data_IF_603029413862
#
_entry.id   IF_603029413862
#
_cell.length_a   1.000
_cell.length_b   1.000
_cell.length_c   1.000
_cell.angle_alpha   90.00
_cell.angle_beta   90.00
_cell.angle_gamma   90.00
#
_symmetry.space_group_name_H-M   'P 1'
#
loop_
_entity.id
_entity.type
_entity.pdbx_description
1 polymer ?
#
# COMPACT_ATOMS: atom_id res chain seq x y z
N UNK A 1 14.19 -23.07 -34.24
CA UNK A 1 13.61 -21.61 -34.04
C UNK A 1 14.36 -20.33 -33.98
N UNK A 2 15.69 -21.12 -32.94
CA UNK A 2 16.26 -19.47 -32.31
C UNK A 2 17.18 -19.40 -33.49
N UNK A 3 17.41 -20.46 -34.29
CA UNK A 3 18.51 -20.74 -35.56
C UNK A 3 18.44 -19.83 -36.67
N UNK A 4 16.66 -19.58 -36.93
CA UNK A 4 16.30 -18.75 -38.04
C UNK A 4 16.44 -17.33 -38.04
N UNK A 5 15.95 -17.23 -36.81
CA UNK A 5 16.18 -15.47 -36.13
C UNK A 5 17.71 -15.09 -36.35
N UNK A 6 18.89 -15.49 -36.04
CA UNK A 6 20.43 -15.53 -35.95
C UNK A 6 20.76 -15.51 -37.44
N UNK A 7 19.98 -16.02 -39.07
CA UNK A 7 20.58 -15.70 -40.10
C UNK A 7 20.14 -14.51 -40.56
N UNK A 8 18.49 -13.97 -40.13
CA UNK A 8 18.21 -12.80 -40.86
C UNK A 8 18.62 -11.44 -40.10
N UNK A 9 18.99 -11.76 -38.73
CA UNK A 9 20.08 -10.50 -38.15
C UNK A 9 21.31 -10.14 -39.14
N UNK A 10 22.01 -11.49 -39.48
CA UNK A 10 23.38 -10.83 -40.08
C UNK A 10 23.24 -10.14 -41.14
N UNK A 11 21.97 -10.30 -42.05
CA UNK A 11 21.64 -9.65 -43.37
C UNK A 11 21.34 -7.99 -43.24
N UNK A 12 21.29 -7.81 -41.88
CA UNK A 12 20.61 -6.03 -42.16
C UNK A 12 22.16 -5.13 -42.34
N UNK A 13 22.17 -4.14 -43.51
CA UNK A 13 23.24 -3.26 -43.50
C UNK A 13 23.58 -2.64 -42.25
N UNK A 14 24.32 -1.48 -42.02
CA UNK A 14 24.32 -0.53 -40.97
C UNK A 14 23.78 0.66 -41.21
N UNK A 15 23.10 0.77 -42.28
CA UNK A 15 22.89 1.37 -42.91
C UNK A 15 20.90 1.23 -42.93
N UNK A 16 20.64 0.05 -42.54
CA UNK A 16 19.36 -0.62 -42.42
C UNK A 16 19.11 -0.26 -41.50
N UNK A 17 20.12 -0.42 -40.28
CA UNK A 17 20.04 -0.63 -38.63
C UNK A 17 19.77 1.01 -38.46
N UNK A 18 20.16 2.17 -39.40
CA UNK A 18 20.34 3.59 -39.20
C UNK A 18 18.97 4.14 -39.33
N UNK A 19 18.82 3.48 -40.69
CA UNK A 19 16.94 3.99 -41.17
C UNK A 19 15.98 3.23 -40.31
N UNK A 20 16.11 2.35 -39.75
CA UNK A 20 15.02 1.72 -39.15
C UNK A 20 15.06 2.31 -37.87
N UNK A 21 16.50 3.17 -37.18
CA UNK A 21 16.57 3.43 -36.03
C UNK A 21 15.73 5.24 -35.97
N UNK A 22 16.33 5.26 -37.41
CA UNK A 22 15.77 6.93 -37.23
C UNK A 22 14.30 6.95 -37.60
N UNK A 23 13.70 6.15 -38.01
CA UNK A 23 12.16 6.19 -38.19
C UNK A 23 11.79 5.77 -37.30
N UNK A 24 12.05 4.95 -36.03
CA UNK A 24 11.73 4.59 -34.90
C UNK A 24 11.73 5.92 -33.88
N UNK A 25 13.16 6.97 -33.96
CA UNK A 25 12.89 8.11 -33.75
C UNK A 25 12.48 8.97 -34.10
N UNK A 26 11.62 9.14 -35.29
CA UNK A 26 10.61 10.08 -36.23
C UNK A 26 9.17 9.83 -35.58
N UNK A 27 8.74 8.42 -35.73
CA UNK A 27 7.40 8.22 -35.23
C UNK A 27 7.81 8.35 -33.62
N UNK A 28 8.55 8.16 -32.77
CA UNK A 28 8.71 8.75 -31.19
C UNK A 28 8.68 9.73 -31.26
N UNK A 29 8.89 10.71 -32.38
CA UNK A 29 9.21 12.04 -31.96
C UNK A 29 7.58 12.19 -32.03
N UNK A 30 7.01 11.85 -33.03
CA UNK A 30 5.41 12.28 -33.27
C UNK A 30 4.59 11.82 -32.45
N UNK A 31 4.62 10.97 -31.27
CA UNK A 31 3.76 10.51 -30.54
C UNK A 31 3.73 10.81 -28.98
N UNK A 32 4.59 12.00 -29.01
CA UNK A 32 5.31 12.51 -27.26
C UNK A 32 3.89 13.03 -26.79
N UNK A 33 2.34 12.55 -27.08
CA UNK A 33 1.73 13.09 -26.36
C UNK A 33 1.10 12.11 -25.51
N UNK A 34 1.37 10.79 -25.64
CA UNK A 34 1.15 9.43 -24.77
C UNK A 34 1.62 8.56 -23.58
N UNK A 35 3.00 9.46 -24.45
CA UNK A 35 4.22 8.82 -23.14
C UNK A 35 4.44 8.44 -22.00
N UNK A 36 3.86 7.95 -20.81
CA UNK A 36 3.83 7.85 -19.48
C UNK A 36 5.25 8.70 -18.84
N UNK A 37 5.28 8.70 -18.05
CA UNK A 37 6.92 8.99 -17.38
C UNK A 37 6.91 8.51 -16.61
N UNK A 38 8.10 7.90 -15.96
CA UNK A 38 8.77 6.78 -15.08
C UNK A 38 9.07 7.59 -14.01
N UNK A 39 8.66 7.07 -12.77
CA UNK A 39 9.31 7.50 -11.24
C UNK A 39 9.42 6.68 -10.49
N UNK A 40 10.58 6.43 -9.57
CA UNK A 40 11.20 5.81 -8.46
C UNK A 40 11.15 6.32 -7.16
N UNK A 41 10.81 5.68 -5.89
CA UNK A 41 11.13 5.90 -4.93
C UNK A 41 12.41 4.77 -4.37
N UNK A 42 13.20 5.11 -3.90
CA UNK A 42 14.27 4.64 -2.76
C UNK A 42 14.27 4.55 -1.62
N UNK A 43 13.52 3.45 -0.48
CA UNK A 43 13.80 3.85 1.31
C UNK A 43 14.55 2.63 1.78
N UNK A 44 15.70 3.37 2.10
CA UNK A 44 16.94 2.83 2.94
C UNK A 44 16.36 2.95 4.27
N UNK A 45 15.62 1.81 4.61
CA UNK A 45 15.17 1.74 6.16
C UNK A 45 16.08 0.93 7.23
N UNK A 46 15.57 0.61 8.26
CA UNK A 46 16.12 -0.12 9.26
C UNK A 46 16.64 -1.51 9.03
N UNK A 47 15.65 -2.28 8.41
CA UNK A 47 16.22 -3.83 8.37
C UNK A 47 15.96 -4.10 7.10
N UNK A 48 14.83 -3.34 6.02
CA UNK A 48 14.75 -3.50 4.72
C UNK A 48 14.93 -2.44 3.88
N UNK A 49 15.92 -2.58 3.05
CA UNK A 49 15.80 -1.45 1.46
C UNK A 49 14.52 -1.91 0.65
N UNK A 50 14.06 -0.78 0.01
CA UNK A 50 13.04 -0.97 -0.92
C UNK A 50 13.22 0.00 -1.84
N UNK A 51 12.84 -0.81 -3.03
CA UNK A 51 12.55 0.39 -3.99
C UNK A 51 11.14 0.17 -4.71
N UNK A 52 10.14 1.09 -5.08
CA UNK A 52 9.39 1.09 -6.41
C UNK A 52 9.23 1.60 -7.20
N UNK A 53 8.59 1.03 -8.51
CA UNK A 53 9.22 1.78 -9.79
C UNK A 53 7.77 2.37 -10.41
N UNK A 54 7.14 3.50 -10.94
CA UNK A 54 5.85 3.39 -11.17
C UNK A 54 6.16 4.46 -12.52
N UNK A 55 4.51 3.67 -13.51
CA UNK A 55 4.77 4.63 -14.85
C UNK A 55 3.63 5.62 -14.76
N UNK A 56 3.70 6.36 -15.04
CA UNK A 56 2.91 7.73 -14.71
C UNK A 56 1.74 7.60 -16.29
N UNK A 57 0.45 7.68 -16.38
CA UNK A 57 -0.16 7.81 -17.82
C UNK A 57 -1.22 8.24 -17.60
N UNK A 58 -1.44 9.72 -17.80
CA UNK A 58 -2.64 10.68 -17.74
C UNK A 58 -3.29 10.69 -16.28
N UNK A 59 -1.87 10.83 -15.70
CA UNK A 59 -1.94 11.05 -14.16
C UNK A 59 -2.50 10.16 -13.33
N UNK A 60 -2.66 8.80 -14.04
CA UNK A 60 -2.38 7.54 -13.32
C UNK A 60 -0.85 6.76 -12.74
N UNK A 61 -0.83 6.63 -11.98
CA UNK A 61 -0.02 5.85 -11.21
C UNK A 61 0.09 4.13 -11.36
N UNK A 62 0.77 3.45 -12.18
CA UNK A 62 0.84 2.33 -12.05
C UNK A 62 2.12 1.72 -11.79
N UNK A 63 1.95 0.88 -10.72
CA UNK A 63 3.30 0.31 -9.93
C UNK A 63 3.47 -0.73 -11.06
N UNK A 64 5.05 -0.81 -11.50
CA UNK A 64 5.43 -1.72 -12.86
C UNK A 64 6.52 -2.48 -12.35
N UNK A 65 7.48 -2.26 -10.83
CA UNK A 65 8.45 -3.11 -10.36
C UNK A 65 8.53 -2.57 -8.64
N UNK A 66 8.08 -3.51 -8.00
CA UNK A 66 8.67 -3.90 -6.32
C UNK A 66 9.85 -4.46 -6.32
N UNK A 67 10.98 -3.81 -5.49
CA UNK A 67 11.76 -5.05 -5.14
C UNK A 67 11.99 -4.35 -3.50
N UNK A 68 12.10 -5.38 -2.58
CA UNK A 68 12.52 -5.66 -1.39
C UNK A 68 13.54 -6.39 -0.50
N UNK A 69 14.17 -6.01 0.19
CA UNK A 69 15.54 -6.40 0.28
C UNK A 69 16.24 -6.81 1.79
N UNK A 70 16.21 -7.31 2.47
CA UNK A 70 16.36 -7.60 3.54
C UNK A 70 18.24 -7.31 3.61
N UNK A 71 18.14 -5.97 4.05
CA UNK A 71 19.77 -5.54 4.82
C UNK A 71 20.29 -5.42 5.91
N UNK A 72 19.50 -5.35 7.21
CA UNK A 72 19.29 -5.44 8.81
C UNK A 72 20.37 -4.59 8.75
N UNK A 73 20.49 -3.30 8.57
CA UNK A 73 21.32 -2.00 8.60
C UNK A 73 21.47 -2.16 10.02
N UNK A 74 20.26 -1.81 10.40
CA UNK A 74 20.10 -1.69 12.39
C UNK A 74 21.19 -2.60 12.74
N UNK A 75 21.07 -3.82 13.00
CA UNK A 75 21.76 -4.89 13.46
C UNK A 75 23.16 -4.88 13.33
N UNK A 76 23.99 -3.66 12.76
CA UNK A 76 25.09 -2.81 12.61
C UNK A 76 25.43 -2.55 13.04
N UNK A 77 24.33 -1.49 14.15
CA UNK A 77 25.01 -0.64 15.21
C UNK A 77 25.42 -0.84 16.13
N UNK A 78 26.80 -0.81 16.03
CA UNK A 78 26.95 -0.83 17.78
C UNK A 78 26.68 0.00 18.91
N UNK A 79 27.50 -0.32 20.77
CA UNK A 79 26.78 1.34 21.47
C UNK A 79 27.22 2.22 21.09
N UNK A 80 28.26 2.93 20.44
CA UNK A 80 28.36 3.67 20.14
C UNK A 80 28.03 4.54 18.79
N UNK A 81 27.08 3.72 18.34
CA UNK A 81 26.06 3.56 16.83
C UNK A 81 27.19 4.02 15.76
N UNK A 82 27.93 3.45 15.62
CA UNK A 82 28.95 2.99 14.50
C UNK A 82 28.58 2.18 13.77
N UNK A 83 27.97 1.75 12.47
CA UNK A 83 27.63 0.96 11.70
C UNK A 83 28.81 -0.08 11.32
N UNK A 84 28.74 -1.26 11.21
CA UNK A 84 29.83 -1.90 11.32
C UNK A 84 30.37 -2.15 9.66
N UNK A 85 31.07 -2.98 9.14
CA UNK A 85 31.72 -3.09 7.64
C UNK A 85 30.62 -3.89 6.73
N UNK A 86 30.72 -4.92 7.43
CA UNK A 86 29.69 -6.54 7.05
C UNK A 86 27.95 -5.41 6.50
N UNK A 87 27.68 -5.08 7.70
CA UNK A 87 26.42 -4.54 7.46
C UNK A 87 26.24 -3.46 6.51
N UNK A 88 27.41 -2.36 6.34
CA UNK A 88 27.47 -1.43 4.98
C UNK A 88 27.44 -2.15 3.66
N UNK A 89 27.95 -2.90 3.62
CA UNK A 89 28.66 -3.97 3.07
C UNK A 89 27.55 -4.78 1.92
N UNK A 90 26.65 -5.13 2.75
CA UNK A 90 25.38 -5.74 2.41
C UNK A 90 24.37 -4.96 1.93
N UNK A 91 24.38 -3.56 2.45
CA UNK A 91 23.53 -2.30 1.77
C UNK A 91 24.13 -1.61 0.37
N UNK A 92 25.12 -1.61 0.21
CA UNK A 92 26.07 -1.14 -0.91
C UNK A 92 26.18 -2.23 -2.13
N UNK A 93 25.89 -4.10 -1.79
CA UNK A 93 25.51 -4.21 -2.50
C UNK A 93 23.91 -4.58 -3.22
N UNK A 94 23.43 -4.31 -2.22
CA UNK A 94 21.84 -4.20 -2.63
C UNK A 94 21.68 -2.82 -3.44
N UNK A 95 22.27 -1.83 -2.98
CA UNK A 95 22.62 -0.82 -3.73
C UNK A 95 22.45 -0.62 -5.22
N UNK A 96 23.66 -1.50 -5.72
CA UNK A 96 23.87 -2.20 -7.13
C UNK A 96 23.13 -2.56 -7.64
N UNK A 97 22.08 -3.39 -6.70
CA UNK A 97 21.33 -4.11 -7.69
C UNK A 97 19.85 -3.37 -8.21
N UNK A 98 19.72 -1.69 -7.33
CA UNK A 98 19.11 -1.01 -7.38
C UNK A 98 19.14 0.01 -7.87
N UNK A 99 20.53 0.06 -8.79
CA UNK A 99 21.20 1.22 -9.54
C UNK A 99 21.16 0.90 -11.23
N UNK A 100 21.05 -0.74 -11.24
CA UNK A 100 20.88 -0.87 -12.29
C UNK A 100 19.03 -0.89 -13.44
N UNK A 101 18.48 -1.05 -12.05
CA UNK A 101 16.65 -0.42 -12.33
C UNK A 101 16.55 0.68 -12.55
N UNK A 102 17.44 1.89 -12.02
CA UNK A 102 17.26 3.28 -12.28
C UNK A 102 17.94 3.93 -13.49
N UNK A 103 18.57 3.09 -14.16
CA UNK A 103 18.99 3.96 -15.65
C UNK A 103 18.43 4.50 -16.62
N UNK A 104 16.72 3.96 -16.61
CA UNK A 104 16.15 4.35 -17.90
C UNK A 104 15.36 5.83 -17.08
N UNK A 105 15.30 5.73 -15.82
CA UNK A 105 13.95 6.91 -15.09
C UNK A 105 15.40 8.40 -15.36
N UNK A 106 14.48 9.73 -15.55
CA UNK A 106 15.47 10.73 -15.24
C UNK A 106 15.71 11.19 -13.84
N UNK A 107 16.69 11.71 -13.74
CA UNK A 107 17.37 11.96 -12.12
C UNK A 107 16.00 12.21 -11.39
N UNK A 108 15.51 13.83 -12.23
CA UNK A 108 14.53 14.47 -11.48
C UNK A 108 13.40 13.56 -10.70
N UNK A 109 13.25 12.71 -11.32
CA UNK A 109 12.01 11.67 -10.92
C UNK A 109 12.72 10.38 -10.15
N UNK A 110 13.61 10.81 -9.26
CA UNK A 110 14.22 9.45 -8.53
C UNK A 110 14.20 10.07 -7.60
N UNK A 111 13.68 9.71 -6.12
CA UNK A 111 14.27 10.29 -4.70
C UNK A 111 14.54 8.98 -4.08
N UNK A 112 15.59 9.31 -3.71
CA UNK A 112 16.07 8.11 -2.33
C UNK A 112 16.32 8.68 -1.14
N UNK A 113 15.44 8.43 -0.09
CA UNK A 113 15.72 8.58 1.49
C UNK A 113 16.36 7.68 1.75
N UNK A 114 16.90 7.94 3.01
CA UNK A 114 17.27 6.97 4.60
C UNK A 114 16.40 7.25 5.45
N UNK A 115 16.37 6.79 6.54
CA UNK A 115 15.73 7.31 8.03
C UNK A 115 16.30 6.51 9.06
N UNK A 116 15.93 6.28 10.22
CA UNK A 116 16.39 5.85 11.34
C UNK A 116 17.64 5.26 11.65
N UNK A 117 17.97 4.33 11.13
CA UNK A 117 19.69 3.83 11.11
C UNK A 117 20.31 4.88 10.26
N UNK A 118 20.65 5.81 9.70
CA UNK A 118 21.22 6.33 9.47
C UNK A 118 21.32 7.82 9.40
N UNK A 119 20.48 7.85 10.06
CA UNK A 119 19.62 9.24 11.60
C UNK A 119 20.74 9.27 12.51
N UNK A 120 20.73 7.93 13.08
CA UNK A 120 21.29 7.62 14.45
C UNK A 120 22.73 7.39 14.14
N UNK A 121 23.60 6.78 12.96
CA UNK A 121 24.41 6.65 12.91
C UNK A 121 25.70 7.53 12.64
N UNK A 122 26.69 7.18 13.40
CA UNK A 122 27.82 8.13 13.93
C UNK A 122 28.68 8.13 12.56
N UNK A 123 28.82 7.61 11.82
CA UNK A 123 29.51 6.71 10.75
C UNK A 123 28.53 6.74 9.18
N UNK A 124 27.51 7.53 9.27
CA UNK A 124 26.46 7.58 8.39
C UNK A 124 27.29 8.35 7.13
N UNK A 125 28.24 8.91 6.83
CA UNK A 125 28.71 9.82 6.03
C UNK A 125 29.50 8.77 5.19
N UNK A 126 30.53 7.76 5.72
CA UNK A 126 31.06 6.84 5.16
C UNK A 126 30.10 5.69 3.98
N UNK A 127 28.81 5.51 4.46
CA UNK A 127 27.94 4.53 3.97
C UNK A 127 27.18 5.32 2.66
N UNK A 128 26.89 6.78 3.09
CA UNK A 128 25.97 7.82 2.10
C UNK A 128 26.82 7.91 1.03
N UNK A 129 28.56 8.41 1.16
CA UNK A 129 29.27 8.72 0.15
C UNK A 129 29.13 7.14 -0.87
N UNK A 130 29.57 6.32 -0.49
CA UNK A 130 29.49 5.18 -1.40
C UNK A 130 28.41 4.51 -1.89
N UNK A 131 27.12 5.24 -1.28
CA UNK A 131 25.71 4.77 -2.05
C UNK A 131 25.25 5.68 -2.93
N UNK A 132 25.78 7.20 -2.83
CA UNK A 132 25.56 8.34 -3.97
C UNK A 132 26.71 7.86 -4.98
N UNK A 133 27.68 7.04 -5.03
CA UNK A 133 28.64 7.03 -6.04
C UNK A 133 27.90 5.52 -6.85
N UNK A 134 27.70 4.66 -5.81
CA UNK A 134 26.94 3.48 -6.71
C UNK A 134 25.62 3.56 -7.06
N UNK A 135 24.28 4.36 -7.01
CA UNK A 135 23.35 4.80 -6.61
C UNK A 135 23.53 5.90 -8.32
N UNK A 136 24.55 6.83 -8.15
CA UNK A 136 24.59 7.81 -9.56
C UNK A 136 23.46 9.17 -8.62
N UNK A 137 22.74 8.76 -7.29
CA UNK A 137 22.16 10.14 -6.98
C UNK A 137 22.17 10.11 -5.46
N UNK A 138 21.93 11.38 -5.44
CA UNK A 138 22.11 11.89 -4.14
C UNK A 138 20.77 11.08 -3.29
N UNK A 139 21.58 10.82 -1.69
CA UNK A 139 20.74 9.96 -0.94
C UNK A 139 19.98 10.98 0.48
N UNK A 140 19.07 11.22 0.55
CA UNK A 140 18.28 12.42 1.25
C UNK A 140 18.22 11.64 2.91
N UNK A 141 18.98 11.51 3.89
CA UNK A 141 18.76 11.30 5.30
C UNK A 141 17.35 12.01 5.90
N UNK A 142 16.35 11.77 5.89
CA UNK A 142 15.13 12.68 6.49
C UNK A 142 15.47 12.28 7.59
N UNK A 143 14.42 13.70 8.21
CA UNK A 143 14.37 13.44 10.21
C UNK A 143 13.11 12.31 10.37
N UNK A 144 12.30 12.27 11.31
CA UNK A 144 11.42 11.62 11.88
C UNK A 144 10.31 11.71 11.57
N UNK A 145 9.69 13.21 11.80
CA UNK A 145 8.83 14.02 11.52
C UNK A 145 8.70 14.15 9.66
N UNK A 146 9.49 14.33 9.14
CA UNK A 146 9.64 14.27 7.56
C UNK A 146 9.19 12.93 7.50
N UNK A 147 9.58 11.92 7.82
CA UNK A 147 9.29 10.19 7.44
C UNK A 147 7.99 10.00 7.65
N UNK A 148 7.32 10.89 9.18
CA UNK A 148 6.15 10.54 9.55
C UNK A 148 5.11 11.39 8.16
N UNK A 149 5.49 12.47 7.80
CA UNK A 149 4.77 13.33 6.86
C UNK A 149 4.38 12.34 5.75
N UNK A 150 5.41 11.83 5.16
CA UNK A 150 5.62 11.00 3.72
C UNK A 150 4.59 9.80 3.87
N UNK A 151 5.23 9.17 5.32
CA UNK A 151 4.22 8.00 5.47
C UNK A 151 2.37 8.32 5.59
N UNK A 152 2.16 9.30 6.60
CA UNK A 152 0.78 9.88 6.34
C UNK A 152 0.53 10.05 4.64
N UNK A 153 1.19 10.59 3.96
CA UNK A 153 1.01 10.72 2.95
C UNK A 153 0.51 10.07 1.68
N UNK A 154 1.23 9.15 1.55
CA UNK A 154 1.24 7.55 0.99
C UNK A 154 -0.22 7.07 1.67
N UNK A 155 -0.30 7.12 2.83
CA UNK A 155 -1.72 6.17 3.26
C UNK A 155 -3.00 6.70 2.98
N UNK A 156 -3.22 8.81 3.09
CA UNK A 156 -3.97 9.27 2.56
C UNK A 156 -4.17 9.28 1.16
N UNK A 157 -2.81 9.14 0.31
CA UNK A 157 -3.14 8.76 -1.27
C UNK A 157 -3.66 7.58 -1.45
N UNK A 158 -3.44 6.37 -0.64
CA UNK A 158 -3.73 5.34 -1.30
C UNK A 158 -5.34 4.60 0.01
N UNK A 159 -5.35 5.38 0.31
CA UNK A 159 -7.06 5.49 1.20
C UNK A 159 -8.19 6.53 0.90
N UNK A 160 -9.03 6.19 1.22
CA UNK A 160 -10.50 6.51 0.94
C UNK A 160 -11.03 7.07 2.15
N UNK A 161 -10.43 7.32 3.39
CA UNK A 161 -10.90 7.53 4.89
C UNK A 161 -11.21 9.08 4.74
N UNK A 162 -12.40 9.79 5.07
CA UNK A 162 -13.18 10.91 5.25
C UNK A 162 -12.95 10.91 6.58
N UNK A 163 -12.97 11.97 7.22
CA UNK A 163 -12.33 12.56 8.93
C UNK A 163 -10.95 12.19 9.19
N UNK A 164 -10.67 12.65 10.45
CA UNK A 164 -9.15 12.56 10.98
C UNK A 164 -9.01 10.84 11.33
N UNK A 165 -7.60 10.59 10.45
CA UNK A 165 -7.40 9.39 10.14
C UNK A 165 -6.14 9.01 11.51
N UNK A 166 -5.87 8.43 12.41
CA UNK A 166 -4.55 7.66 12.97
C UNK A 166 -4.00 6.95 12.37
N UNK A 167 -2.68 7.20 11.76
CA UNK A 167 -2.04 6.32 11.01
C UNK A 167 -0.89 5.73 11.81
N UNK A 168 -0.19 4.43 12.22
CA UNK A 168 0.97 3.89 12.90
C UNK A 168 2.10 3.00 11.77
N UNK A 169 2.92 3.24 11.97
CA UNK A 169 3.95 2.91 10.91
C UNK A 169 4.84 2.39 12.04
N UNK A 170 4.95 1.10 12.49
CA UNK A 170 6.26 0.04 13.00
C UNK A 170 6.92 -0.03 12.20
N UNK A 171 8.28 0.62 12.35
CA UNK A 171 9.76 0.48 11.34
C UNK A 171 10.60 0.06 11.81
N UNK A 172 12.00 -0.07 11.74
CA UNK A 172 12.70 -1.40 12.47
C UNK A 172 13.44 -0.66 13.88
N UNK A 173 13.70 0.52 13.51
CA UNK A 173 14.64 1.09 14.48
C UNK A 173 13.48 2.51 15.13
N UNK A 174 12.36 3.16 14.48
CA UNK A 174 11.26 3.98 15.03
C UNK A 174 9.89 3.30 14.85
N UNK A 175 9.07 4.40 15.42
CA UNK A 175 7.72 4.23 15.44
C UNK A 175 7.43 5.70 15.14
N UNK A 176 6.40 5.38 13.52
CA UNK A 176 5.99 6.64 13.12
C UNK A 176 4.36 6.93 13.13
N UNK A 177 4.02 7.83 14.04
CA UNK A 177 2.47 8.32 14.59
C UNK A 177 1.64 9.44 13.97
N UNK A 178 0.98 9.17 13.24
CA UNK A 178 0.21 10.37 12.80
C UNK A 178 -0.87 10.82 13.01
N UNK A 179 -2.02 12.10 13.09
CA UNK A 179 -3.17 11.85 13.35
C UNK A 179 -3.15 13.16 11.91
N UNK A 180 -4.02 13.01 10.98
CA UNK A 180 -4.21 14.32 10.05
C UNK A 180 -5.50 13.72 9.45
N UNK A 181 -6.29 14.62 8.71
CA UNK A 181 -7.21 15.27 7.84
C UNK A 181 -6.75 15.16 6.37
N UNK A 182 -7.79 14.14 5.60
CA UNK A 182 -7.49 14.41 4.38
C UNK A 182 -6.34 14.08 4.06
N UNK A 183 -5.51 15.27 2.60
CA UNK A 183 -4.23 15.48 2.73
C UNK A 183 -3.16 15.91 4.05
N UNK A 184 -3.99 16.27 4.65
CA UNK A 184 -2.95 17.42 5.58
C UNK A 184 -2.86 16.54 7.07
N UNK A 185 -1.29 16.31 7.62
CA UNK A 185 -1.05 16.20 9.08
C UNK A 185 -1.24 17.25 9.35
N UNK A 186 -2.01 17.00 10.82
CA UNK A 186 -2.14 17.39 12.09
C UNK A 186 -1.27 17.25 13.17
N UNK A 187 -1.15 16.20 13.54
CA UNK A 187 -0.14 16.26 14.91
C UNK A 187 1.03 14.67 14.22
N UNK A 188 2.15 14.78 14.54
CA UNK A 188 2.67 13.54 14.13
C UNK A 188 4.01 13.63 15.06
N UNK A 189 4.28 12.32 14.83
CA UNK A 189 5.50 12.18 15.88
C UNK A 189 6.35 11.05 15.25
N UNK A 190 7.86 11.23 15.24
CA UNK A 190 8.78 9.56 14.95
C UNK A 190 8.83 9.34 16.91
N UNK A 191 9.33 8.19 16.96
CA UNK A 191 9.66 7.44 18.19
C UNK A 191 10.55 5.97 18.10
N UNK A 192 11.46 6.37 19.06
CA UNK A 192 12.96 5.45 18.84
C UNK A 192 12.19 4.07 19.16
N UNK A 193 11.62 3.51 19.03
CA UNK A 193 11.03 2.27 18.96
C UNK A 193 10.69 1.47 17.90
N UNK A 194 11.54 0.79 17.58
CA UNK A 194 11.24 -0.30 16.28
C UNK A 194 11.29 -1.43 16.62
N UNK A 195 11.05 -2.53 15.59
CA UNK A 195 10.60 -4.18 15.97
C UNK A 195 12.11 -4.84 15.78
N UNK A 196 13.22 -3.84 15.47
CA UNK A 196 14.29 -4.74 15.44
C UNK A 196 15.64 -4.05 16.51
N UNK A 197 15.43 -3.04 17.27
CA UNK A 197 16.06 -2.49 17.81
C UNK A 197 15.45 -2.82 19.29
N UNK A 198 13.98 -3.35 19.64
CA UNK A 198 13.51 -3.79 20.30
C UNK A 198 13.34 -5.02 20.41
N UNK A 199 13.89 -5.89 19.42
CA UNK A 199 14.24 -7.54 19.16
C UNK A 199 15.53 -7.75 20.05
N UNK A 200 16.57 -6.63 19.43
CA UNK A 200 17.57 -6.96 20.19
C UNK A 200 17.81 -6.80 21.38
N UNK A 201 17.12 -5.64 21.95
CA UNK A 201 17.06 -5.16 23.63
C UNK A 201 16.23 -5.94 24.71
N UNK A 202 15.14 -6.55 24.19
CA UNK A 202 14.50 -7.52 25.09
C UNK A 202 14.22 -8.76 24.45
N UNK A 203 14.50 -9.67 23.55
CA UNK A 203 14.13 -10.96 23.24
C UNK A 203 15.25 -11.41 22.92
N UNK A 204 16.85 -10.90 23.25
CA UNK A 204 17.74 -10.84 22.92
C UNK A 204 18.29 -12.82 23.43
N UNK A 205 18.73 -13.49 22.59
CA UNK A 205 18.96 -15.06 22.68
C UNK A 205 17.69 -15.94 21.94
N UNK A 206 16.61 -15.28 21.46
CA UNK A 206 15.46 -15.62 20.67
C UNK A 206 14.85 -16.08 21.77
N UNK A 207 14.96 -15.69 23.35
CA UNK A 207 13.79 -15.76 24.27
C UNK A 207 12.24 -15.30 24.21
N UNK A 208 11.43 -16.19 23.97
CA UNK A 208 9.75 -15.45 24.31
C UNK A 208 9.71 -15.73 25.23
N UNK A 209 9.50 -14.79 26.48
CA UNK A 209 8.57 -14.57 28.14
C UNK A 209 7.81 -13.94 28.21
N UNK A 210 7.03 -14.17 28.58
CA UNK A 210 6.00 -13.36 29.80
C UNK A 210 6.53 -11.56 30.13
N UNK A 211 7.96 -11.94 31.18
CA UNK A 211 8.56 -11.03 31.16
C UNK A 211 9.48 -10.34 30.11
N UNK A 212 9.85 -10.93 28.84
CA UNK A 212 10.77 -10.18 27.92
C UNK A 212 9.24 -9.25 27.23
N UNK A 213 8.07 -9.82 27.21
CA UNK A 213 7.00 -9.11 27.00
C UNK A 213 6.02 -7.55 27.28
N UNK A 214 6.53 -7.93 28.66
CA UNK A 214 5.84 -6.77 29.24
C UNK A 214 7.02 -5.67 29.72
N UNK A 215 8.51 -6.12 29.83
CA UNK A 215 10.02 -5.32 29.48
C UNK A 215 9.57 -4.22 28.49
N UNK A 216 9.10 -5.14 27.41
CA UNK A 216 9.15 -4.58 26.12
C UNK A 216 8.04 -3.43 26.17
N UNK A 217 6.73 -3.80 26.32
CA UNK A 217 5.67 -3.27 26.92
C UNK A 217 5.94 -1.97 27.56
N UNK A 218 6.43 -2.13 28.51
CA UNK A 218 6.96 -0.48 29.76
C UNK A 218 8.06 0.17 29.03
N UNK A 219 8.66 -0.52 28.20
CA UNK A 219 9.90 0.08 27.48
C UNK A 219 8.97 1.13 26.27
N UNK A 220 8.54 0.43 25.68
CA UNK A 220 7.21 1.70 24.40
C UNK A 220 6.40 2.23 25.51
N UNK A 221 5.56 1.92 26.18
CA UNK A 221 4.85 2.91 26.94
C UNK A 221 5.46 3.78 27.94
N UNK A 222 6.76 4.11 28.16
CA UNK A 222 7.55 5.13 28.91
C UNK A 222 7.65 5.91 27.43
N UNK A 223 8.32 5.44 26.16
CA UNK A 223 8.18 6.48 25.34
C UNK A 223 7.02 6.82 24.56
N UNK A 224 5.90 6.60 24.62
CA UNK A 224 4.92 7.00 24.17
C UNK A 224 3.74 7.79 24.91
N UNK A 225 3.79 7.20 26.33
CA UNK A 225 2.77 8.34 27.67
C UNK A 225 2.94 9.30 27.45
N UNK A 226 4.51 10.63 27.37
CA UNK A 226 4.47 12.00 27.16
C UNK A 226 3.33 12.72 26.18
N UNK A 227 3.73 11.71 24.92
CA UNK A 227 3.08 12.14 24.02
C UNK A 227 1.63 11.81 23.46
N UNK A 228 1.19 10.93 24.24
CA UNK A 228 -0.24 9.99 24.18
C UNK A 228 -1.07 11.33 24.60
N UNK A 229 -1.27 12.03 25.47
CA UNK A 229 -2.21 13.01 25.10
C UNK A 229 -2.84 14.13 24.17
N UNK A 230 -1.44 14.14 23.72
CA UNK A 230 -1.64 15.22 22.13
C UNK A 230 -2.40 14.45 21.44
N UNK A 231 -2.19 13.25 21.19
CA UNK A 231 -3.15 12.44 20.17
C UNK A 231 -4.69 12.32 20.52
N UNK A 232 -4.63 11.94 21.92
CA UNK A 232 -5.88 11.70 22.17
C UNK A 232 -6.77 12.76 22.22
N UNK A 233 -6.24 14.17 22.52
CA UNK A 233 -6.78 15.36 22.03
C UNK A 233 -7.74 15.23 20.47
N UNK A 234 -7.31 15.02 19.71
CA UNK A 234 -8.02 14.76 18.27
C UNK A 234 -9.45 13.51 18.53
N UNK A 235 -10.19 13.52 18.17
CA UNK A 235 -11.30 12.63 17.41
C UNK A 235 -10.93 11.96 16.04
N UNK A 236 -10.55 10.61 16.01
CA UNK A 236 -10.38 10.21 15.19
C UNK A 236 -11.36 8.96 14.70
N UNK A 237 -12.00 9.23 13.73
CA UNK A 237 -12.54 7.84 13.08
C UNK A 237 -11.92 6.45 12.58
N UNK A 238 -10.87 6.72 11.73
CA UNK A 238 -10.03 5.44 11.16
C UNK A 238 -8.50 5.39 11.95
N UNK A 239 -8.60 4.07 12.18
CA UNK A 239 -6.86 4.19 12.61
C UNK A 239 -6.42 3.18 11.57
N UNK A 240 -5.07 3.14 11.00
CA UNK A 240 -4.26 2.63 9.72
C UNK A 240 -3.15 2.13 10.28
N UNK A 241 -2.78 0.88 9.82
CA UNK A 241 -1.71 0.00 10.08
C UNK A 241 -0.86 -0.17 9.00
N UNK A 242 0.62 1.05 9.13
CA UNK A 242 1.20 0.63 7.61
C UNK A 242 2.40 0.02 8.09
N UNK A 243 3.59 -0.33 7.07
CA UNK A 243 4.38 -1.44 7.44
C UNK A 243 4.01 -2.86 7.83
N UNK A 244 5.40 -3.42 8.01
CA UNK A 244 4.96 -4.57 8.51
C UNK A 244 4.38 -5.50 8.88
N UNK A 245 4.43 -5.01 10.95
CA UNK A 245 3.93 -5.55 11.70
C UNK A 245 2.74 -5.59 11.44
N UNK A 246 1.99 -4.59 11.15
CA UNK A 246 0.35 -4.93 11.01
C UNK A 246 -0.14 -5.56 10.10
N UNK A 247 0.99 -5.79 8.84
CA UNK A 247 0.66 -6.66 7.90
C UNK A 247 0.55 -7.56 8.35
N UNK A 248 1.52 -8.50 8.88
CA UNK A 248 1.83 -9.57 9.20
C UNK A 248 1.10 -10.32 10.26
N UNK A 249 0.09 -9.31 10.92
CA UNK A 249 -0.78 -9.87 12.21
C UNK A 249 -1.90 -9.92 11.54
N UNK A 250 -2.96 -9.17 10.74
CA UNK A 250 -3.66 -9.33 9.17
C UNK A 250 -3.65 -10.19 8.76
N UNK A 251 -2.59 -10.96 8.41
CA UNK A 251 -2.19 -11.84 7.53
C UNK A 251 -2.11 -13.24 8.44
N UNK A 252 -1.75 -13.24 9.73
CA UNK A 252 -2.21 -13.86 10.66
C UNK A 252 -3.61 -14.18 10.60
N UNK A 253 -4.45 -13.22 10.86
CA UNK A 253 -5.99 -13.26 11.58
C UNK A 253 -6.33 -13.73 10.56
N UNK A 254 -6.38 -13.30 9.13
CA UNK A 254 -6.85 -13.81 7.98
C UNK A 254 -6.60 -15.03 7.72
N UNK A 255 -5.64 -15.99 7.66
CA UNK A 255 -4.71 -17.28 7.67
C UNK A 255 -6.00 -18.40 8.66
N UNK A 256 -6.15 -17.49 9.96
CA UNK A 256 -6.48 -18.20 10.97
C UNK A 256 -8.36 -18.33 10.60
N UNK A 257 -9.06 -16.99 9.98
CA UNK A 257 -10.41 -17.47 9.54
C UNK A 257 -10.46 -16.07 10.64
N UNK A 258 -10.45 -15.56 11.52
CA UNK A 258 -10.79 -14.51 12.53
C UNK A 258 -10.86 -13.39 11.96
N UNK A 259 -10.50 -12.78 11.70
CA UNK A 259 -10.69 -11.19 10.76
C UNK A 259 -9.25 -10.18 9.91
N UNK A 260 -10.24 -9.41 8.78
CA UNK A 260 -9.39 -8.64 8.66
C UNK A 260 -9.37 -7.25 9.06
N UNK A 261 -9.32 -6.75 10.50
CA UNK A 261 -9.16 -5.57 10.86
C UNK A 261 -8.40 -6.32 12.61
N UNK A 262 -7.65 -5.29 13.12
CA UNK A 262 -6.97 -5.72 14.24
C UNK A 262 -7.18 -5.45 15.59
N UNK A 263 -7.62 -6.41 16.47
CA UNK A 263 -8.19 -5.54 17.99
C UNK A 263 -7.47 -6.12 18.72
N UNK A 264 -7.48 -5.31 20.03
CA UNK A 264 -6.84 -5.55 21.59
C UNK A 264 -6.72 -7.02 21.45
N UNK A 265 -7.90 -7.32 21.71
CA UNK A 265 -8.31 -8.83 22.36
C UNK A 265 -7.03 -10.28 21.04
N UNK A 266 -7.27 -9.71 20.17
CA UNK A 266 -6.61 -10.73 18.94
C UNK A 266 -5.01 -10.44 19.43
N UNK A 267 -4.95 -9.27 19.48
CA UNK A 267 -2.73 -9.08 19.97
C UNK A 267 -2.39 -9.67 20.90
N UNK A 268 -3.43 -9.99 22.24
CA UNK A 268 -3.07 -10.42 23.52
C UNK A 268 -3.29 -11.86 22.81
N UNK A 269 -4.13 -12.35 22.46
CA UNK A 269 -4.06 -14.02 22.04
C UNK A 269 -2.78 -14.38 20.95
N UNK A 270 -2.55 -13.18 20.14
CA UNK A 270 -1.07 -13.85 19.60
C UNK A 270 0.12 -13.73 21.01
N UNK A 271 0.28 -12.80 21.90
CA UNK A 271 1.03 -12.18 22.60
C UNK A 271 0.98 -13.88 23.08
N UNK A 272 0.25 -14.45 23.56
CA UNK A 272 0.13 -15.79 24.63
C UNK A 272 0.50 -16.88 23.63
N UNK A 273 -0.06 -16.74 22.64
CA UNK A 273 1.08 -18.01 21.31
C UNK A 273 2.49 -18.02 21.40
N UNK A 274 2.88 -16.68 20.82
CA UNK A 274 4.53 -16.55 21.04
C UNK A 274 4.76 -16.91 22.37
N UNK A 275 4.26 -16.43 23.63
CA UNK A 275 5.01 -17.14 24.97
C UNK A 275 4.99 -18.45 25.41
N UNK A 276 3.67 -19.35 24.67
CA UNK A 276 3.83 -20.35 24.53
C UNK A 276 4.71 -21.36 23.86
N UNK A 277 5.19 -20.87 22.75
CA UNK A 277 6.23 -21.20 21.96
C UNK A 277 7.27 -20.93 22.53
N UNK A 278 7.48 -19.99 23.31
CA UNK A 278 9.02 -19.87 24.06
C UNK A 278 10.56 -19.32 23.37
N UNK A 279 10.81 -20.24 22.12
CA UNK A 279 11.70 -19.37 21.21
C UNK A 279 11.25 -18.99 20.14
N UNK A 280 11.75 -17.97 19.07
CA UNK A 280 11.82 -17.79 18.35
C UNK A 280 11.95 -18.60 16.99
N UNK A 281 13.00 -19.81 16.93
CA UNK A 281 13.00 -20.32 16.25
C UNK A 281 11.85 -21.67 16.38
N UNK A 282 11.43 -21.80 17.28
CA UNK A 282 9.69 -22.58 17.56
C UNK A 282 8.37 -22.04 17.29
N UNK A 283 8.47 -20.20 16.86
CA UNK A 283 7.23 -19.85 16.71
C UNK A 283 6.54 -20.70 15.30
N UNK A 284 5.32 -20.93 15.42
CA UNK A 284 4.78 -22.09 13.95
C UNK A 284 3.34 -21.01 14.52
N UNK A 285 3.03 -20.12 14.01
CA UNK A 285 1.88 -19.32 14.25
C UNK A 285 1.31 -19.36 12.65
N UNK A 286 0.12 -20.18 12.47
CA UNK A 286 -0.48 -20.00 11.52
C UNK A 286 -0.71 -18.53 10.69
N UNK A 287 0.28 -18.55 9.11
CA UNK A 287 -0.22 -17.27 8.50
C UNK A 287 1.25 -16.33 8.88
N UNK A 288 1.85 -16.68 9.95
CA UNK A 288 3.50 -16.19 9.83
C UNK A 288 4.73 -16.76 9.28
N UNK A 289 4.79 -15.38 8.20
CA UNK A 289 6.13 -15.55 7.19
C UNK A 289 7.08 -15.63 8.16
N UNK A 290 7.89 -16.93 7.55
CA UNK A 290 9.32 -17.34 7.91
C UNK A 290 10.08 -16.05 7.97
N UNK A 291 10.42 -15.36 7.25
CA UNK A 291 10.71 -14.07 7.29
C UNK A 291 10.30 -13.33 8.61
N UNK A 292 9.60 -13.46 9.03
CA UNK A 292 8.70 -12.15 9.73
C UNK A 292 9.13 -12.88 11.46
N UNK A 293 9.76 -14.04 11.60
CA UNK A 293 9.54 -14.78 12.86
C UNK A 293 10.72 -13.46 14.28
N UNK A 294 11.58 -13.52 13.38
CA UNK A 294 12.65 -13.13 14.39
C UNK A 294 12.34 -11.77 14.66
N UNK A 295 11.47 -10.91 13.86
CA UNK A 295 11.00 -9.77 14.32
C UNK A 295 9.41 -9.39 15.21
N UNK A 296 8.78 -10.67 14.92
CA UNK A 296 7.51 -10.77 15.37
C UNK A 296 7.11 -10.42 16.70
N UNK A 297 7.87 -10.99 17.75
CA UNK A 297 7.19 -10.63 18.96
C UNK A 297 7.45 -9.16 19.71
N UNK A 298 8.45 -9.26 19.19
CA UNK A 298 9.03 -7.36 19.58
C UNK A 298 7.60 -5.91 18.70
N UNK A 299 7.70 -6.67 17.26
CA UNK A 299 6.63 -5.73 16.88
C UNK A 299 4.93 -5.70 17.51
N UNK A 300 5.13 -7.05 17.95
CA UNK A 300 3.06 -7.00 18.62
C UNK A 300 3.60 -6.54 19.83
N UNK A 301 4.72 -6.46 20.97
CA UNK A 301 4.59 -5.89 21.89
C UNK A 301 4.31 -4.56 21.78
N UNK A 302 5.22 -3.69 21.01
CA UNK A 302 4.96 -2.30 20.53
C UNK A 302 3.67 -1.84 19.82
N UNK A 303 3.02 -2.65 18.95
CA UNK A 303 1.38 -2.61 19.32
C UNK A 303 0.83 -2.50 19.82
N UNK A 304 0.86 -3.67 20.52
CA UNK A 304 -0.55 -3.39 22.04
C UNK A 304 -0.21 -2.29 23.22
N UNK A 305 1.13 -1.54 22.68
CA UNK A 305 1.56 -0.45 23.92
C UNK A 305 0.46 0.77 23.35
N UNK A 306 0.53 0.45 21.90
CA UNK A 306 0.42 1.41 21.07
C UNK A 306 -1.78 1.74 21.11
N UNK A 307 -1.60 0.31 21.38
CA UNK A 307 -3.34 -0.17 21.54
C UNK A 307 -4.20 0.49 22.79
N UNK A 308 -3.12 0.08 23.62
CA UNK A 308 -3.53 0.64 25.26
C UNK A 308 -3.24 2.13 25.40
N UNK A 309 -2.09 2.48 24.81
CA UNK A 309 -2.29 3.63 25.60
C UNK A 309 -2.96 4.91 24.36
N UNK A 310 -3.52 4.24 23.02
CA UNK A 310 -4.19 5.16 22.61
C UNK A 310 -5.36 4.71 22.50
N UNK A 311 -5.97 4.42 23.57
CA UNK A 311 -7.11 3.38 23.43
C UNK A 311 -7.56 3.10 21.89
N UNK A 312 -6.74 2.39 21.34
CA UNK A 312 -7.38 1.84 19.90
C UNK A 312 -8.17 1.15 20.06
N UNK A 313 -9.31 1.08 19.23
CA UNK A 313 -10.67 0.33 19.00
C UNK A 313 -10.46 -1.16 18.15
N UNK A 314 -9.91 -0.70 16.83
CA UNK A 314 -9.67 -1.22 15.49
C UNK A 314 -8.42 -0.71 15.15
N UNK A 315 -8.16 -1.56 13.91
CA UNK A 315 -6.80 -0.92 13.25
C UNK A 315 -7.04 -2.13 11.98
N UNK A 316 -7.26 -0.98 10.68
CA UNK A 316 -7.20 -1.46 9.50
C UNK A 316 -5.40 -1.72 8.37
N UNK A 317 -5.13 -2.21 7.53
CA UNK A 317 -4.33 -1.78 7.01
C UNK A 317 -4.01 -0.62 5.67
N UNK A 318 -2.92 -0.28 5.71
CA UNK A 318 -3.35 1.16 4.73
C UNK A 318 -2.44 0.16 3.51
N UNK A 319 -3.22 0.60 2.22
CA UNK A 319 -3.17 0.51 0.67
C UNK A 319 -1.43 1.12 0.65
N UNK A 320 -1.08 2.39 1.24
CA UNK A 320 0.43 3.02 0.99
C UNK A 320 1.02 3.26 2.31
N UNK A 321 2.68 3.95 1.61
CA UNK A 321 3.64 3.98 3.55
C UNK A 321 4.30 5.23 2.70
N UNK A 322 5.09 4.88 3.25
CA UNK A 322 6.92 5.93 2.87
C UNK A 322 6.50 6.08 1.22
N UNK A 323 7.17 4.67 0.61
CA UNK A 323 7.24 4.56 -0.59
C UNK A 323 6.57 5.52 -1.52
N UNK A 324 5.21 5.82 -1.59
CA UNK A 324 3.64 5.98 -2.12
C UNK A 324 4.05 6.91 -1.77
N UNK A 325 3.96 7.59 -0.03
CA UNK A 325 4.24 9.53 -0.67
C UNK A 325 5.03 9.49 -0.91
N UNK A 326 6.29 9.60 -0.94
CA UNK A 326 7.70 9.90 -1.70
C UNK A 326 7.24 9.89 -3.54
N UNK A 327 6.64 9.12 -4.25
CA UNK A 327 6.26 8.90 -5.29
C UNK A 327 4.97 10.00 -5.88
N UNK A 328 4.00 9.99 -4.81
CA UNK A 328 2.71 11.19 -4.62
C UNK A 328 3.52 12.62 -4.64
N UNK A 329 4.69 12.55 -3.53
CA UNK A 329 5.18 13.91 -3.28
C UNK A 329 5.88 14.14 -4.69
N UNK A 330 6.52 13.66 -5.48
CA UNK A 330 6.67 14.27 -7.02
C UNK A 330 6.01 14.48 -8.04
N UNK A 331 4.71 14.07 -7.84
CA UNK A 331 3.43 14.37 -8.76
C UNK A 331 2.80 15.90 -8.19
N UNK A 332 3.15 16.47 -8.46
CA UNK A 332 2.84 17.88 -8.16
C UNK A 332 1.47 18.52 -8.44
N UNK A 333 0.84 17.69 -9.45
CA UNK A 333 -0.65 17.82 -9.40
C UNK A 333 -1.88 17.04 -9.36
N UNK A 334 -1.54 16.31 -8.22
CA UNK A 334 -2.79 15.41 -7.87
C UNK A 334 -3.30 15.95 -6.79
N UNK A 335 -2.94 17.41 -6.37
CA UNK A 335 -3.34 17.62 -4.76
C UNK A 335 -4.99 18.20 -4.87
N UNK A 336 -5.31 18.29 -6.03
CA UNK A 336 -6.73 19.14 -6.46
C UNK A 336 -7.72 18.48 -6.42
N UNK A 337 -8.03 17.58 -7.00
CA UNK A 337 -9.06 16.17 -7.00
C UNK A 337 -9.09 15.07 -6.43
N UNK A 338 -10.66 14.75 -6.26
CA UNK A 338 -11.80 14.07 -5.79
C UNK A 338 -10.69 12.88 -6.44
N UNK A 339 -9.85 11.54 -5.28
CA UNK A 339 -9.17 10.79 -6.12
C UNK A 339 -9.53 9.13 -6.46
N UNK A 340 -11.16 9.49 -6.09
CA UNK A 340 -11.67 8.28 -6.39
C UNK A 340 -12.19 8.81 -7.89
N UNK A 341 -12.60 9.60 -8.39
CA UNK A 341 -13.25 10.35 -9.54
C UNK A 341 -12.23 10.19 -10.07
N UNK A 342 -10.87 10.65 -10.04
CA UNK A 342 -9.51 10.12 -11.21
C UNK A 342 -9.28 9.11 -11.32
N UNK A 343 -9.44 8.06 -10.35
CA UNK A 343 -8.67 6.83 -10.25
C UNK A 343 -9.74 6.21 -11.25
N UNK A 344 -11.50 6.17 -11.22
CA UNK A 344 -12.53 5.91 -12.13
C UNK A 344 -12.01 6.12 -13.33
N UNK A 345 -11.55 7.40 -13.60
CA UNK A 345 -11.74 7.93 -14.53
C UNK A 345 -10.76 7.50 -15.79
N UNK A 346 -9.55 7.41 -14.90
CA UNK A 346 -8.15 7.11 -15.56
C UNK A 346 -8.88 5.11 -15.86
N UNK A 347 -9.26 4.49 -14.67
CA UNK A 347 -9.46 2.58 -15.28
C UNK A 347 -10.57 3.05 -16.49
N UNK A 348 -11.53 4.08 -16.44
CA UNK A 348 -12.46 3.51 -17.41
C UNK A 348 -11.65 4.03 -19.19
N UNK A 349 -10.58 5.35 -19.16
CA UNK A 349 -9.90 5.02 -19.63
C UNK A 349 -8.92 4.17 -20.40
N UNK A 350 -8.22 3.49 -19.33
CA UNK A 350 -7.09 2.61 -19.68
C UNK A 350 -7.99 1.33 -20.51
N UNK A 351 -9.03 1.08 -20.01
CA UNK A 351 -9.98 -0.07 -20.25
C UNK A 351 -11.17 -0.09 -21.55
N UNK A 352 -11.10 1.37 -22.18
CA UNK A 352 -12.09 2.28 -22.99
C UNK A 352 -13.60 1.69 -22.73
N UNK A 353 -13.72 1.98 -21.58
CA UNK A 353 -15.37 1.63 -21.14
C UNK A 353 -15.90 3.37 -22.08
N UNK A 354 -17.11 2.75 -22.52
CA UNK A 354 -18.11 3.63 -22.35
C UNK A 354 -18.89 4.39 -21.56
N UNK A 355 -18.12 5.93 -21.96
CA UNK A 355 -18.41 7.24 -20.59
C UNK A 355 -19.48 7.29 -20.51
N UNK A 356 -20.48 7.11 -21.17
CA UNK A 356 -21.93 8.20 -21.90
C UNK A 356 -22.83 6.78 -21.10
N UNK A 357 -22.22 5.61 -21.24
CA UNK A 357 -23.34 4.04 -21.07
C UNK A 357 -23.16 3.90 -18.92
N UNK A 358 -21.69 4.60 -19.04
CA UNK A 358 -21.23 3.88 -18.09
C UNK A 358 -21.74 5.32 -16.75
N UNK A 359 -21.55 6.51 -16.74
CA UNK A 359 -22.12 7.30 -16.59
C UNK A 359 -23.63 7.36 -15.91
N UNK A 360 -24.23 6.87 -17.37
CA UNK A 360 -25.99 6.87 -16.99
C UNK A 360 -26.29 5.57 -16.16
N UNK A 361 -25.37 4.76 -16.30
CA UNK A 361 -25.79 3.11 -14.67
C UNK A 361 -25.14 3.86 -13.47
N UNK A 362 -24.25 4.66 -13.28
CA UNK A 362 -23.70 5.40 -11.81
C UNK A 362 -25.25 6.47 -11.75
N UNK A 363 -25.26 7.10 -12.64
CA UNK A 363 -27.12 7.78 -12.34
C UNK A 363 -27.49 7.36 -11.92
N UNK A 364 -28.29 6.56 -12.16
CA UNK A 364 -29.36 5.36 -12.26
C UNK A 364 -29.33 4.94 -10.51
N UNK A 365 -27.64 3.85 -10.69
CA UNK A 365 -28.02 3.03 -9.36
C UNK A 365 -27.88 3.88 -8.07
N UNK A 366 -26.57 5.13 -8.29
CA UNK A 366 -26.64 6.68 -6.98
C UNK A 366 -28.33 6.66 -7.11
N UNK A 367 -29.14 7.31 -7.57
CA UNK A 367 -30.50 7.71 -7.35
C UNK A 367 -30.90 6.90 -6.91
N UNK A 368 -31.47 5.58 -7.09
CA UNK A 368 -32.00 4.30 -6.66
C UNK A 368 -31.53 4.28 -4.61
N UNK A 369 -29.76 4.44 -5.12
CA UNK A 369 -29.80 4.15 -3.51
C UNK A 369 -30.19 5.24 -2.60
N UNK A 370 -29.47 6.12 -2.84
CA UNK A 370 -29.93 7.54 -2.21
C UNK A 370 -31.70 7.89 -1.94
N UNK A 371 -32.53 6.60 -2.57
CA UNK A 371 -34.06 6.86 -2.40
C UNK A 371 -34.31 5.71 -1.31
N UNK A 372 -34.06 4.95 -1.13
CA UNK A 372 -33.49 3.62 -0.20
C UNK A 372 -32.93 4.12 0.75
N UNK A 373 -31.68 4.65 0.83
CA UNK A 373 -31.36 4.86 1.64
C UNK A 373 -32.15 5.84 3.44
N UNK A 374 -32.70 6.54 2.31
CA UNK A 374 -33.59 7.55 2.54
C UNK A 374 -34.98 6.88 3.81
N UNK A 375 -35.20 5.51 3.44
CA UNK A 375 -36.58 5.01 3.80
C UNK A 375 -36.18 4.17 5.06
N UNK A 376 -34.42 3.46 4.75
CA UNK A 376 -34.01 2.91 5.94
C UNK A 376 -32.99 2.64 6.71
N UNK A 377 -32.40 3.75 6.85
CA UNK A 377 -31.05 4.38 7.67
C UNK A 377 -30.00 3.32 7.38
N UNK A 378 -30.17 2.72 6.29
CA UNK A 378 -29.02 1.50 6.16
C UNK A 378 -27.37 2.03 5.47
N UNK A 379 -27.95 3.23 5.24
CA UNK A 379 -26.48 3.91 4.72
C UNK A 379 -25.05 4.66 5.15
N UNK A 380 -24.14 3.65 5.13
CA UNK A 380 -23.08 4.26 5.24
C UNK A 380 -22.27 5.09 4.79
N UNK A 381 -21.38 6.33 4.49
CA UNK A 381 -21.27 6.96 3.53
C UNK A 381 -20.60 6.94 2.25
N UNK A 382 -19.92 5.37 2.97
CA UNK A 382 -18.93 4.17 1.38
C UNK A 382 -20.00 3.39 0.53
N UNK A 383 -21.55 3.46 0.82
CA UNK A 383 -21.83 2.87 0.33
C UNK A 383 -22.56 2.88 -1.45
N UNK A 384 -22.91 4.27 -1.28
CA UNK A 384 -22.95 5.18 -3.17
C UNK A 384 -21.51 4.97 -3.42
N UNK A 385 -20.73 5.30 -2.93
CA UNK A 385 -19.22 5.26 -3.03
C UNK A 385 -18.74 3.70 -4.38
N UNK A 386 -19.59 3.08 -3.44
CA UNK A 386 -18.75 1.25 -4.03
C UNK A 386 -19.34 1.27 -4.95
N UNK A 387 -21.30 1.27 -4.86
CA UNK A 387 -22.09 1.60 -5.99
C UNK A 387 -21.44 2.03 -7.16
N UNK A 388 -21.20 3.01 -7.38
CA UNK A 388 -21.25 4.45 -8.41
C UNK A 388 -19.75 3.75 -8.64
N UNK A 389 -18.92 2.83 -8.29
CA UNK A 389 -17.57 2.59 -8.98
C UNK A 389 -17.89 1.32 -9.53
N UNK A 390 -18.74 0.31 -8.93
CA UNK A 390 -19.39 -0.79 -9.77
C UNK A 390 -20.39 -0.67 -10.93
N UNK A 391 -20.57 0.75 -10.98
CA UNK A 391 -21.55 1.10 -12.19
C UNK A 391 -20.51 1.59 -13.25
N UNK A 392 -19.75 2.21 -12.58
CA UNK A 392 -19.03 2.73 -13.48
C UNK A 392 -18.02 1.87 -14.56
N UNK A 393 -17.39 0.66 -14.04
CA UNK A 393 -16.56 -0.06 -14.28
C UNK A 393 -17.24 -1.19 -14.56
N UNK A 394 -18.78 -1.62 -14.39
CA UNK A 394 -19.13 -2.99 -14.78
C UNK A 394 -18.88 -3.51 -16.09
N UNK A 395 -18.57 -2.59 -17.12
CA UNK A 395 -18.00 -3.15 -18.70
C UNK A 395 -16.99 -3.73 -18.73
N UNK A 396 -15.89 -2.91 -17.42
CA UNK A 396 -13.93 -3.09 -18.40
C UNK A 396 -13.46 -4.64 -18.46
N UNK A 397 -14.26 -5.72 -18.61
CA UNK A 397 -14.17 -6.83 -18.89
C UNK A 397 -14.58 -6.86 -20.46
N UNK A 398 -14.93 -6.11 -21.10
CA UNK A 398 -15.48 -5.91 -22.67
C UNK A 398 -14.54 -5.95 -23.62
N UNK A 399 -13.19 -5.07 -22.64
CA UNK A 399 -12.01 -5.30 -23.64
C UNK A 399 -11.49 -6.33 -23.59
N UNK A 400 -11.53 -7.73 -23.36
CA UNK A 400 -11.35 -8.89 -23.68
C UNK A 400 -12.35 -9.67 -24.24
N UNK A 401 -13.42 -9.50 -23.53
CA UNK A 401 -14.52 -10.72 -24.23
C UNK A 401 -15.96 -10.19 -23.90
N UNK A 402 -16.72 -10.34 -24.72
CA UNK A 402 -18.67 -9.52 -24.48
C UNK A 402 -18.84 -10.86 -23.87
N UNK A 403 -19.02 -12.38 -23.75
CA UNK A 403 -19.80 -13.27 -23.66
C UNK A 403 -19.17 -12.98 -21.78
N UNK A 404 -18.46 -13.25 -21.49
CA UNK A 404 -17.73 -13.56 -19.94
C UNK A 404 -17.40 -11.87 -19.46
N UNK A 405 -17.62 -10.58 -19.65
CA UNK A 405 -17.21 -9.59 -19.58
C UNK A 405 -17.00 -9.46 -17.77
N UNK A 406 -18.34 -9.62 -17.02
CA UNK A 406 -18.27 -9.53 -15.92
C UNK A 406 -17.30 -10.28 -15.07
N UNK A 407 -16.93 -12.01 -15.41
CA UNK A 407 -15.91 -12.77 -14.95
C UNK A 407 -14.27 -11.86 -15.30
N UNK A 408 -14.82 -11.82 -16.61
CA UNK A 408 -12.98 -10.76 -16.90
C UNK A 408 -12.72 -9.46 -16.00
N UNK A 409 -14.23 -8.75 -16.35
CA UNK A 409 -14.07 -7.83 -15.41
C UNK A 409 -13.55 -7.54 -13.68
N UNK A 410 -13.77 -8.54 -13.33
CA UNK A 410 -13.98 -8.90 -11.55
C UNK A 410 -12.00 -9.41 -12.02
N UNK A 411 -11.95 -10.39 -12.71
CA UNK A 411 -10.53 -10.54 -13.01
C UNK A 411 -9.55 -9.22 -13.11
N UNK A 412 -9.77 -8.33 -13.92
CA UNK A 412 -8.94 -7.58 -14.25
C UNK A 412 -8.71 -6.55 -12.46
N UNK A 413 -10.33 -6.44 -12.03
CA UNK A 413 -9.88 -5.53 -11.16
C UNK A 413 -9.87 -6.23 -9.45
N UNK A 414 -9.36 -7.26 -9.66
CA UNK A 414 -8.55 -7.98 -8.69
C UNK A 414 -7.26 -7.83 -9.01
N UNK A 415 -6.60 -7.49 -9.80
CA UNK A 415 -5.25 -7.37 -9.93
C UNK A 415 -4.69 -5.69 -10.44
N UNK A 416 -5.59 -4.80 -10.55
CA UNK A 416 -5.54 -3.50 -10.47
C UNK A 416 -5.50 -2.74 -9.39
N UNK A 417 -4.52 -1.67 -8.97
CA UNK A 417 -4.98 -0.36 -7.48
C UNK A 417 -5.62 0.50 -8.09
N UNK A 418 -6.58 0.46 -7.15
CA UNK A 418 -7.58 1.47 -7.27
C UNK A 418 -7.44 2.38 -6.22
N UNK A 419 -6.82 3.18 -6.67
CA UNK A 419 -6.44 4.33 -4.93
C UNK A 419 -7.31 5.23 -5.26
N UNK A 420 -7.45 5.39 -3.64
CA UNK A 420 -8.75 6.22 -2.98
C UNK A 420 -9.51 5.08 -2.28
N UNK A 421 -9.77 3.67 -3.00
CA UNK A 421 -10.66 2.74 -2.38
C UNK A 421 -9.84 1.78 -1.29
N UNK A 422 -9.77 1.58 0.09
CA UNK A 422 -9.64 0.15 0.68
C UNK A 422 -9.52 -1.13 -0.05
N UNK A 423 -8.63 -2.01 0.54
CA UNK A 423 -8.59 -3.33 0.15
C UNK A 423 -10.29 -4.08 0.42
N UNK A 424 -10.93 -3.46 0.99
CA UNK A 424 -12.36 -4.47 1.12
C UNK A 424 -13.14 -3.86 0.56
N UNK A 425 -13.17 -2.36 0.14
CA UNK A 425 -14.57 -1.72 -0.50
C UNK A 425 -13.93 -2.27 -2.22
N UNK A 426 -12.52 -2.29 -2.61
CA UNK A 426 -12.22 -2.88 -4.17
C UNK A 426 -12.48 -4.68 -3.99
N UNK A 427 -12.57 -4.97 -3.05
CA UNK A 427 -13.20 -6.40 -3.43
C UNK A 427 -15.05 -6.26 -3.43
N UNK A 428 -15.54 -5.65 -2.63
CA UNK A 428 -16.91 -5.18 -2.97
C UNK A 428 -17.15 -5.01 -4.20
N UNK A 429 -16.23 -3.99 -5.05
CA UNK A 429 -16.38 -3.48 -5.99
C UNK A 429 -16.41 -4.41 -7.10
N UNK A 430 -15.28 -4.83 -7.00
CA UNK A 430 -14.79 -6.57 -7.88
C UNK A 430 -16.00 -7.25 -7.47
N UNK A 431 -16.46 -8.02 -6.67
CA UNK A 431 -17.71 -8.80 -6.19
C UNK A 431 -18.98 -8.53 -6.82
N UNK A 432 -18.89 -6.76 -7.03
CA UNK A 432 -20.07 -6.71 -7.98
C UNK A 432 -20.20 -6.35 -9.11
N UNK A 433 -19.38 -6.50 -9.79
CA UNK A 433 -18.74 -6.71 -10.76
C UNK A 433 -19.05 -7.93 -11.24
N UNK A 434 -18.36 -8.74 -10.53
CA UNK A 434 -18.62 -10.08 -11.02
C UNK A 434 -20.12 -10.93 -11.32
N UNK A 435 -20.90 -10.41 -10.18
CA UNK A 435 -22.62 -11.11 -10.04
C UNK A 435 -23.15 -9.92 -10.61
N UNK A 436 -22.58 -8.75 -11.38
CA UNK A 436 -23.96 -7.92 -12.09
C UNK A 436 -24.87 -8.51 -13.21
N UNK A 437 -23.80 -9.67 -13.57
CA UNK A 437 -24.88 -10.74 -14.93
C UNK A 437 -24.98 -12.09 -14.40
N UNK A 438 -25.94 -12.76 -14.84
CA UNK A 438 -26.61 -14.17 -14.70
C UNK A 438 -27.32 -14.46 -13.57
N UNK A 439 -26.81 -15.72 -13.25
CA UNK A 439 -27.13 -16.15 -11.44
C UNK A 439 -26.35 -15.70 -10.78
N UNK A 440 -26.42 -15.14 -9.28
CA UNK A 440 -26.40 -15.35 -8.53
C UNK A 440 -25.59 -15.91 -7.59
N UNK A 441 -24.76 -16.81 -7.11
CA UNK A 441 -23.80 -18.12 -6.57
C UNK A 441 -24.95 -17.65 -4.87
N UNK A 442 -25.09 -18.51 -4.42
CA UNK A 442 -26.01 -18.61 -2.84
C UNK A 442 -25.02 -17.57 -1.88
N UNK A 443 -23.48 -17.92 -2.30
CA UNK A 443 -22.42 -17.89 -1.44
C UNK A 443 -21.50 -16.39 -1.54
N UNK A 444 -22.13 -15.61 -2.85
CA UNK A 444 -21.15 -14.68 -3.12
C UNK A 444 -20.42 -13.86 -2.52
N UNK A 445 -21.23 -13.50 -1.06
CA UNK A 445 -20.80 -12.29 -0.17
C UNK A 445 -20.34 -13.08 0.80
N UNK A 446 -20.22 -14.73 0.84
CA UNK A 446 -19.90 -15.44 2.21
C UNK A 446 -18.13 -15.07 3.02
N UNK A 447 -17.57 -14.48 2.36
CA UNK A 447 -16.13 -13.74 2.63
C UNK A 447 -16.44 -12.49 3.29
N UNK A 448 -17.68 -11.91 3.31
CA UNK A 448 -17.13 -10.88 4.29
C UNK A 448 -18.34 -10.61 5.54
N UNK A 449 -18.11 -10.37 6.40
CA UNK A 449 -18.95 -10.09 7.47
C UNK A 449 -20.01 -10.12 7.91
N UNK A 450 -20.83 -10.98 8.28
CA UNK A 450 -22.62 -11.31 8.10
C UNK A 450 -23.28 -9.86 8.65
N UNK A 451 -22.82 -8.98 9.35
CA UNK A 451 -23.71 -7.59 9.18
C UNK A 451 -23.52 -6.72 7.31
N UNK A 452 -22.50 -6.93 6.69
CA UNK A 452 -22.00 -6.51 5.57
C UNK A 452 -22.79 -7.13 4.08
N UNK A 453 -23.24 -8.45 4.42
CA UNK A 453 -23.32 -9.48 3.26
C UNK A 453 -24.87 -8.70 3.08
N UNK A 454 -25.91 -8.47 3.77
CA UNK A 454 -27.35 -7.77 3.11
C UNK A 454 -27.40 -6.42 2.60
N UNK A 455 -26.27 -5.85 3.10
CA UNK A 455 -25.85 -4.39 2.28
C UNK A 455 -25.37 -4.79 1.01
N UNK A 456 -24.38 -5.91 1.11
CA UNK A 456 -23.77 -5.92 -0.44
C UNK A 456 -24.57 -6.35 -1.30
N UNK A 457 -25.51 -7.42 -0.67
CA UNK A 457 -26.73 -7.99 -1.55
C UNK A 457 -28.04 -6.90 -2.01
N UNK A 458 -28.06 -5.62 -1.32
CA UNK A 458 -28.96 -4.96 -1.73
C UNK A 458 -27.90 -3.89 -3.03
N UNK A 459 -26.83 -3.90 -2.95
CA UNK A 459 -26.19 -2.67 -4.14
C UNK A 459 -25.93 -3.53 -5.18
N UNK A 460 -25.90 -4.96 -5.41
CA UNK A 460 -26.09 -5.79 -6.48
C UNK A 460 -27.57 -5.55 -7.06
N UNK A 461 -28.44 -6.25 -6.37
CA UNK A 461 -29.71 -5.53 -7.10
C UNK A 461 -30.17 -4.31 -7.22
N UNK A 462 -29.03 -3.18 -6.82
CA UNK A 462 -28.97 -1.54 -7.47
C UNK A 462 -28.41 -1.78 -8.60
N UNK A 463 -27.36 -2.63 -9.08
CA UNK A 463 -26.05 -2.18 -9.91
C UNK A 463 -27.29 -3.02 -10.88
N UNK A 464 -27.75 -4.49 -10.35
CA UNK A 464 -28.61 -4.80 -12.06
C UNK A 464 -29.77 -4.42 -12.61
N UNK A 465 -29.96 -3.72 -11.54
CA UNK A 465 -31.85 -3.20 -12.12
C UNK A 465 -30.98 -1.61 -13.06
N UNK A 466 -30.41 -1.14 -12.54
CA UNK A 466 -29.51 0.15 -12.96
C UNK A 466 -28.94 -0.67 -14.57
N UNK A 467 -28.21 -1.83 -14.56
CA UNK A 467 -27.14 -1.92 -15.96
C UNK A 467 -28.86 -2.13 -17.39
N UNK A 468 -29.78 -2.87 -16.49
CA UNK A 468 -31.07 -3.41 -17.27
C UNK A 468 -31.87 -2.15 -17.87
N UNK A 469 -31.99 -1.27 -16.74
CA UNK A 469 -32.47 0.43 -17.14
C UNK A 469 -32.05 0.62 -18.40
N UNK A 470 -30.28 0.87 -18.72
CA UNK A 470 -29.50 1.95 -19.23
C UNK A 470 -29.21 0.26 -20.55
N UNK A 471 -29.47 -0.20 -20.61
CA UNK A 471 -28.94 -1.55 -21.80
C UNK A 471 -29.65 -0.85 -22.93
N UNK A 472 -30.49 0.17 -23.43
CA UNK A 472 -30.40 0.87 -24.65
C UNK A 472 -29.69 1.58 -25.38
N UNK A 473 -28.79 2.20 -23.88
CA UNK A 473 -27.99 3.58 -24.85
C UNK A 473 -28.48 4.50 -25.05
N UNK A 474 -29.49 4.70 -24.92
CA UNK A 474 -30.32 5.74 -25.19
C UNK A 474 -30.68 6.60 -24.12
N UNK A 475 -30.08 7.90 -24.01
CA UNK A 475 -31.05 8.66 -23.23
C UNK A 475 -32.44 9.69 -23.59
N UNK A 476 -33.26 8.80 -23.11
CA UNK A 476 -34.50 8.76 -23.43
C UNK A 476 -34.90 9.73 -22.19
N UNK A 477 -35.11 10.71 -21.80
CA UNK A 477 -35.54 11.39 -20.59
C UNK A 477 -37.06 11.13 -20.74
#
# INVERSE_FOLDING_TARGET
VATVVEIEVSRLTAETVTNIRDNMQAELQHDSESYGEYYAAVDLGSNSFHMVIVHVVNGSVQIIGKVKQKVRLAAGLNDDFALDEMSMERGWQCLQTFSERLQDIPPSNIKVVATATLRLATNAQVFIGKAEQILKHKLNVISGEEEARQIYLGVAYTSANQGNSLVIDIGGASTEIVIGNDMQPIHLKSLDMGCVTFMERYFDGGKITAENFENAKQAAKALLLPEADAFLCFDWENCLGASGTPQAITEILVAQGISDSIRLDYLYHLEKQCVECGEINQLNIEGLEENRKAIFPSGLAILISLFEALAIQNMNISGGALREGLIYGMLDNMQENDRRDQTLNQTMARYHIDKAQANSVKSVATQLCSQLCSQQNICHLDTEAILGAAALLHETGLHIEYKKHHEHGAYILSFIDLPGFTRLQRAAIRDLVAHHRLTIPTDAFSNYHDDSQPMLQGLLRLLRISVVLCLRRQNKH
#
